data_IF_603316131796
#
_entry.id   IF_603316131796
#
_cell.length_a   1.000
_cell.length_b   1.000
_cell.length_c   1.000
_cell.angle_alpha   90.00
_cell.angle_beta   90.00
_cell.angle_gamma   90.00
#
_symmetry.space_group_name_H-M   'P 1'
#
loop_
_entity.id
_entity.type
_entity.pdbx_description
1 polymer ?
#
# COMPACT_ATOMS: atom_id res chain seq x y z
N UNK A 1 -30.81 27.81 56.30
CA UNK A 1 -31.34 26.34 55.62
C UNK A 1 -30.18 26.29 54.36
N UNK A 2 -29.19 25.19 54.84
CA UNK A 2 -28.39 23.90 54.25
C UNK A 2 -28.95 23.80 52.64
N UNK A 3 -27.76 23.75 52.03
CA UNK A 3 -27.82 22.47 51.26
C UNK A 3 -26.47 22.65 50.01
N UNK A 4 -25.43 22.53 49.98
CA UNK A 4 -24.98 21.20 49.43
C UNK A 4 -25.78 21.01 48.24
N UNK A 5 -24.83 20.58 46.96
CA UNK A 5 -24.13 20.28 46.64
C UNK A 5 -23.22 20.12 45.00
N UNK A 6 -22.04 20.59 44.35
CA UNK A 6 -21.42 20.56 43.09
C UNK A 6 -20.04 19.93 43.22
N UNK A 7 -20.34 18.67 43.72
CA UNK A 7 -19.12 17.68 43.74
C UNK A 7 -19.59 16.55 42.61
N UNK A 8 -19.43 16.30 41.64
CA UNK A 8 -19.65 14.99 40.95
C UNK A 8 -19.42 15.32 39.33
N UNK A 9 -18.37 15.23 38.57
CA UNK A 9 -17.80 14.63 37.23
C UNK A 9 -16.85 14.12 37.13
N UNK A 10 -15.67 14.63 37.51
CA UNK A 10 -14.17 14.43 37.04
C UNK A 10 -13.68 13.17 37.40
N UNK A 11 -14.43 12.42 38.40
CA UNK A 11 -14.18 10.69 38.40
C UNK A 11 -15.09 10.14 37.15
N UNK A 12 -15.33 10.64 36.75
CA UNK A 12 -16.80 9.29 35.80
C UNK A 12 -15.85 10.31 34.28
N UNK A 13 -14.99 10.96 34.00
CA UNK A 13 -14.36 10.84 32.61
C UNK A 13 -13.26 10.25 32.58
N UNK A 14 -12.22 10.15 33.84
CA UNK A 14 -11.23 9.66 33.93
C UNK A 14 -11.42 8.62 33.53
N UNK A 15 -12.18 7.39 34.23
CA UNK A 15 -12.82 6.03 34.27
C UNK A 15 -13.17 5.93 33.09
N UNK A 16 -13.49 6.60 31.90
CA UNK A 16 -13.96 6.66 30.30
C UNK A 16 -12.98 6.69 29.71
N UNK A 17 -12.06 7.72 30.17
CA UNK A 17 -11.09 7.54 29.60
C UNK A 17 -9.52 6.26 29.29
N UNK A 18 -9.71 5.95 30.80
CA UNK A 18 -9.02 4.62 30.91
C UNK A 18 -9.31 3.48 30.57
N UNK A 19 -11.06 3.15 30.26
CA UNK A 19 -11.58 2.25 29.43
C UNK A 19 -11.25 2.17 28.18
N UNK A 20 -11.49 3.20 26.99
CA UNK A 20 -11.35 3.64 26.04
C UNK A 20 -9.41 3.11 25.82
N UNK A 21 -8.84 3.89 26.26
CA UNK A 21 -7.11 3.78 26.43
C UNK A 21 -7.14 1.93 26.70
N UNK A 22 -7.85 0.75 27.50
CA UNK A 22 -7.84 -0.49 27.88
C UNK A 22 -8.63 -1.35 26.61
N UNK A 23 -9.23 -0.52 25.94
CA UNK A 23 -10.05 -1.12 24.97
C UNK A 23 -9.33 -1.22 23.33
N UNK A 24 -8.35 0.18 23.70
CA UNK A 24 -7.85 -0.02 22.31
C UNK A 24 -6.57 -0.48 22.40
N UNK A 25 -5.93 -0.88 23.41
CA UNK A 25 -4.79 -1.54 23.54
C UNK A 25 -5.39 -3.03 23.06
N UNK A 26 -6.73 -3.95 23.96
CA UNK A 26 -7.29 -4.22 23.63
C UNK A 26 -7.51 -5.19 22.30
N UNK A 27 -7.81 -4.21 21.51
CA UNK A 27 -7.83 -3.96 19.98
C UNK A 27 -6.44 -4.18 19.43
N UNK A 28 -5.69 -3.54 19.74
CA UNK A 28 -4.26 -3.62 19.21
C UNK A 28 -3.52 -5.23 19.53
N UNK A 29 -3.60 -5.82 20.77
CA UNK A 29 -3.19 -7.12 21.01
C UNK A 29 -3.88 -8.03 20.01
N UNK A 30 -5.28 -8.13 19.68
CA UNK A 30 -6.15 -8.83 18.85
C UNK A 30 -6.12 -9.03 17.83
N UNK A 31 -6.01 -7.86 17.09
CA UNK A 31 -4.95 -7.40 15.83
C UNK A 31 -3.59 -7.86 15.20
N UNK A 32 -2.56 -8.16 16.69
CA UNK A 32 -1.79 -8.72 17.13
C UNK A 32 -1.35 -10.56 16.39
N UNK A 33 -2.74 -10.66 17.45
CA UNK A 33 -2.87 -11.74 17.89
C UNK A 33 -3.70 -12.85 16.22
N UNK A 34 -4.37 -11.82 15.45
CA UNK A 34 -4.92 -12.47 14.00
C UNK A 34 -3.85 -12.43 13.12
N UNK A 35 -2.60 -12.39 13.57
CA UNK A 35 -1.37 -13.06 12.21
C UNK A 35 -1.49 -14.43 11.94
N UNK A 36 -1.87 -14.82 10.90
CA UNK A 36 -1.67 -15.96 10.27
C UNK A 36 0.12 -16.51 10.52
N UNK A 37 -0.40 -17.92 11.36
CA UNK A 37 1.10 -18.84 11.89
C UNK A 37 1.62 -18.88 10.42
N UNK A 38 2.66 -18.13 10.54
CA UNK A 38 3.93 -18.76 9.46
C UNK A 38 4.12 -17.07 8.45
N UNK A 39 3.04 -16.11 8.83
CA UNK A 39 3.64 -14.73 8.09
C UNK A 39 4.45 -14.43 8.88
N UNK A 40 5.93 -13.98 7.97
CA UNK A 40 6.98 -13.02 8.65
C UNK A 40 5.65 -11.79 9.48
N UNK A 41 5.89 -11.44 10.64
CA UNK A 41 5.18 -10.35 10.96
C UNK A 41 5.87 -9.14 10.96
N UNK A 42 5.51 -7.69 10.44
CA UNK A 42 6.27 -6.70 10.44
C UNK A 42 6.32 -5.82 11.91
N UNK A 43 7.58 -6.08 12.12
CA UNK A 43 7.10 -5.45 13.79
C UNK A 43 7.88 -4.33 13.55
N UNK A 44 7.50 -3.63 14.49
CA UNK A 44 8.02 -2.47 15.34
C UNK A 44 8.94 -2.64 16.24
N UNK A 45 10.56 -2.34 16.00
CA UNK A 45 11.01 -2.91 16.70
C UNK A 45 12.28 -1.53 17.04
N UNK A 46 12.19 -1.35 18.16
CA UNK A 46 12.86 -0.23 19.39
C UNK A 46 14.06 -0.86 20.12
N UNK A 47 15.21 0.35 19.67
CA UNK A 47 16.42 -0.42 20.54
C UNK A 47 16.47 1.06 21.65
N UNK A 48 16.39 0.52 23.25
CA UNK A 48 16.41 1.52 23.89
C UNK A 48 17.97 1.69 24.36
N UNK A 49 18.41 2.97 24.57
CA UNK A 49 19.74 2.86 25.69
C UNK A 49 19.28 3.47 26.46
N UNK A 50 20.08 2.32 27.61
CA UNK A 50 20.28 2.71 28.98
C UNK A 50 21.22 3.20 29.73
N UNK A 51 21.33 3.87 30.26
CA UNK A 51 22.35 4.46 31.45
C UNK A 51 22.43 3.09 32.16
N UNK A 52 23.33 2.02 32.45
CA UNK A 52 23.78 0.83 33.00
C UNK A 52 23.63 1.18 34.81
N UNK A 53 24.20 2.21 34.77
CA UNK A 53 24.76 2.60 36.72
C UNK A 53 23.48 3.41 37.45
N UNK A 54 22.20 3.76 36.40
CA UNK A 54 21.12 4.25 37.34
C UNK A 54 20.05 3.81 36.56
N UNK A 55 20.08 3.07 35.71
CA UNK A 55 18.74 2.17 34.54
C UNK A 55 18.22 3.46 33.94
N UNK A 56 18.50 4.46 34.01
CA UNK A 56 17.75 5.53 33.27
C UNK A 56 17.80 5.57 31.81
N UNK A 57 16.60 5.44 31.36
CA UNK A 57 16.53 5.44 29.27
C UNK A 57 16.72 6.92 28.87
N UNK A 58 17.97 6.75 28.52
CA UNK A 58 18.60 8.04 27.69
C UNK A 58 17.98 8.49 26.37
N UNK A 59 17.94 7.34 25.83
CA UNK A 59 17.71 7.15 24.11
C UNK A 59 16.56 6.31 23.45
N UNK A 60 16.33 6.12 22.37
CA UNK A 60 15.46 5.04 21.41
C UNK A 60 15.63 5.21 19.97
N UNK A 61 15.71 4.19 19.10
CA UNK A 61 15.85 4.40 17.91
C UNK A 61 14.82 3.24 17.47
N UNK A 62 14.08 3.70 16.60
CA UNK A 62 12.66 2.78 16.01
C UNK A 62 12.91 2.47 14.79
N UNK A 63 13.06 1.42 14.76
CA UNK A 63 12.65 0.62 13.34
C UNK A 63 10.98 0.20 12.87
N UNK A 64 10.46 1.07 11.95
CA UNK A 64 9.06 0.57 11.39
C UNK A 64 9.09 -0.17 10.60
N UNK A 65 8.08 -1.42 10.65
CA UNK A 65 7.43 -2.26 9.37
C UNK A 65 8.87 -2.94 8.92
N UNK A 66 9.73 -3.51 9.92
CA UNK A 66 10.75 -5.04 9.48
C UNK A 66 10.91 -5.90 10.10
N UNK A 67 11.69 -6.74 9.33
CA UNK A 67 11.77 -8.10 9.72
C UNK A 67 13.59 -7.97 10.54
N UNK A 68 13.47 -8.15 12.05
CA UNK A 68 14.94 -8.30 12.06
C UNK A 68 14.91 -9.53 13.00
N UNK A 69 16.03 -10.47 12.19
CA UNK A 69 16.35 -11.71 13.06
C UNK A 69 16.93 -11.42 14.55
N UNK A 70 16.69 -10.80 15.69
CA UNK A 70 16.68 -11.23 16.73
C UNK A 70 18.13 -12.40 17.72
N UNK A 71 17.20 -13.22 17.01
CA UNK A 71 17.62 -14.72 17.73
C UNK A 71 18.85 -14.74 18.11
N UNK A 72 19.70 -14.64 18.66
CA UNK A 72 21.62 -14.69 19.15
C UNK A 72 21.80 -13.40 18.85
N UNK A 73 20.82 -12.25 18.61
CA UNK A 73 21.52 -10.85 18.23
C UNK A 73 22.12 -11.02 16.61
N UNK A 74 21.71 -12.31 15.82
CA UNK A 74 21.77 -12.09 14.27
C UNK A 74 21.81 -10.76 13.23
N UNK A 75 20.98 -10.18 13.74
CA UNK A 75 20.68 -9.00 13.38
C UNK A 75 21.09 -7.78 13.41
N UNK A 76 21.95 -7.65 14.85
CA UNK A 76 22.45 -6.32 15.22
C UNK A 76 24.08 -6.62 15.58
N UNK A 77 24.91 -5.76 15.41
CA UNK A 77 25.89 -5.82 16.35
C UNK A 77 26.84 -4.81 16.78
N UNK A 78 27.18 -4.34 18.20
CA UNK A 78 27.96 -3.46 18.78
C UNK A 78 29.61 -3.50 18.51
N UNK A 79 30.21 -2.60 18.31
CA UNK A 79 31.84 -2.57 18.34
C UNK A 79 31.77 -1.30 18.47
N UNK A 80 32.18 -0.84 19.77
CA UNK A 80 32.66 0.05 20.64
C UNK A 80 31.37 1.10 21.06
N UNK A 81 31.30 1.97 19.90
CA UNK A 81 30.47 2.97 20.14
C UNK A 81 29.33 2.97 19.10
N UNK A 82 29.65 2.14 17.89
CA UNK A 82 28.89 2.19 17.17
C UNK A 82 28.07 0.90 16.86
N UNK A 83 26.65 1.04 16.87
CA UNK A 83 25.53 -0.18 16.73
C UNK A 83 25.52 -0.70 15.38
N UNK A 84 25.72 -1.83 14.68
CA UNK A 84 25.11 -1.96 13.66
C UNK A 84 23.88 -2.82 13.41
N UNK A 85 22.65 -2.15 12.90
CA UNK A 85 21.28 -3.17 12.68
C UNK A 85 21.19 -3.33 11.07
N UNK A 86 21.13 -4.95 11.04
CA UNK A 86 20.65 -5.07 10.09
C UNK A 86 18.99 -5.46 9.73
N UNK A 87 18.86 -4.57 8.69
CA UNK A 87 17.54 -4.46 8.50
C UNK A 87 17.06 -5.45 7.00
N UNK A 88 16.17 -6.75 7.37
CA UNK A 88 16.13 -7.84 6.85
C UNK A 88 15.29 -7.29 5.36
N UNK A 89 14.40 -6.67 5.94
CA UNK A 89 12.94 -6.54 4.35
C UNK A 89 13.56 -5.49 4.04
N UNK A 90 14.22 -4.32 4.38
CA UNK A 90 14.95 -3.42 3.35
C UNK A 90 16.40 -3.57 2.97
N UNK A 91 16.42 -5.00 2.73
CA UNK A 91 18.24 -4.94 2.53
C UNK A 91 18.76 -4.52 2.88
N UNK A 92 18.71 -3.45 3.96
CA UNK A 92 20.01 -2.81 4.39
C UNK A 92 20.67 -2.78 5.88
N UNK A 93 21.52 -2.49 6.02
CA UNK A 93 23.19 -2.33 7.28
C UNK A 93 22.43 -0.50 7.33
N UNK A 94 21.55 -0.48 9.12
CA UNK A 94 21.73 1.43 9.26
C UNK A 94 23.08 0.99 10.73
N UNK A 95 23.86 2.09 10.77
CA UNK A 95 24.96 2.46 11.70
C UNK A 95 24.17 3.55 12.16
N UNK A 96 24.52 3.31 13.91
CA UNK A 96 24.04 4.09 15.07
C UNK A 96 25.82 4.35 15.54
N UNK A 97 25.13 5.63 15.63
CA UNK A 97 26.54 5.71 16.46
C UNK A 97 26.29 6.34 18.07
N UNK A 98 26.45 5.87 18.82
CA UNK A 98 26.71 6.29 20.52
C UNK A 98 27.30 7.49 20.86
N UNK A 99 26.41 8.73 20.85
CA UNK A 99 27.10 10.11 21.70
C UNK A 99 27.42 9.51 23.54
N UNK A 100 28.91 10.20 23.61
CA UNK A 100 28.71 10.51 25.04
C UNK A 100 27.74 11.25 26.09
N UNK A 101 27.19 12.02 25.33
CA UNK A 101 25.32 12.33 25.92
C UNK A 101 24.29 11.75 25.75
N UNK A 102 25.01 10.41 25.34
CA UNK A 102 24.00 8.97 25.50
C UNK A 102 22.89 9.34 24.74
N UNK A 103 23.02 9.41 23.15
CA UNK A 103 21.98 9.46 22.08
C UNK A 103 22.51 9.09 20.61
N UNK A 104 21.22 8.11 20.14
CA UNK A 104 21.60 7.84 18.82
C UNK A 104 21.25 8.70 18.12
N UNK A 105 23.01 8.27 17.18
CA UNK A 105 22.94 9.68 15.35
C UNK A 105 23.17 8.62 14.41
N UNK A 106 22.35 8.58 13.81
CA UNK A 106 22.25 7.53 12.58
C UNK A 106 23.54 8.12 11.71
N UNK A 107 24.72 7.08 11.82
CA UNK A 107 25.43 7.53 10.51
C UNK A 107 25.36 7.34 9.53
N UNK A 108 24.93 6.31 8.53
CA UNK A 108 25.10 6.06 7.18
C UNK A 108 24.26 4.57 7.33
N UNK A 109 23.82 4.30 5.84
CA UNK A 109 22.80 3.04 5.60
C UNK A 109 23.43 2.49 4.62
N UNK A 110 23.93 0.82 4.32
CA UNK A 110 24.12 0.41 3.20
C UNK A 110 23.26 -0.80 2.91
N UNK A 111 23.27 -0.42 1.99
CA UNK A 111 22.29 -1.77 0.82
C UNK A 111 20.36 -1.39 0.65
N UNK A 112 20.15 -0.05 0.74
CA UNK A 112 18.77 0.79 -0.10
C UNK A 112 19.66 1.23 -0.99
N UNK A 113 20.36 1.47 -1.53
CA UNK A 113 21.30 2.09 -2.73
C UNK A 113 22.99 0.75 -3.06
N UNK A 114 22.85 0.92 -4.20
CA UNK A 114 24.60 0.45 -4.66
C UNK A 114 25.42 1.60 -4.37
N UNK A 115 24.70 2.52 -5.14
CA UNK A 115 25.07 3.83 -5.42
C UNK A 115 24.49 5.46 -5.19
N UNK A 116 25.01 6.22 -4.19
CA UNK A 116 24.07 7.46 -4.44
C UNK A 116 22.90 8.21 -5.49
N UNK A 117 23.99 7.69 -6.66
CA UNK A 117 23.35 8.01 -7.85
C UNK A 117 21.65 7.08 -8.28
N UNK A 118 22.14 6.01 -7.41
CA UNK A 118 21.21 5.26 -7.21
C UNK A 118 19.49 5.38 -7.09
N UNK A 119 19.96 6.58 -6.01
CA UNK A 119 18.22 7.14 -5.45
C UNK A 119 17.88 8.19 -6.59
N UNK A 120 18.55 9.21 -6.99
CA UNK A 120 18.03 9.84 -8.23
C UNK A 120 17.56 8.95 -8.84
N UNK A 121 17.91 8.02 -9.61
CA UNK A 121 16.91 7.12 -10.82
C UNK A 121 16.05 6.53 -10.40
N UNK A 122 15.98 6.43 -9.02
CA UNK A 122 14.76 5.38 -8.46
C UNK A 122 13.45 6.77 -8.38
N UNK A 123 14.33 7.98 -7.75
CA UNK A 123 13.20 9.12 -7.60
C UNK A 123 12.72 9.41 -9.24
N UNK A 124 13.51 9.56 -10.08
CA UNK A 124 13.10 10.12 -11.22
C UNK A 124 12.41 8.60 -11.81
N UNK A 125 12.02 7.69 -12.13
CA UNK A 125 11.18 6.18 -12.86
C UNK A 125 9.86 6.34 -11.82
N UNK A 126 10.20 6.25 -10.57
CA UNK A 126 8.69 6.59 -9.92
C UNK A 126 8.09 7.82 -9.89
N UNK A 127 8.27 9.12 -10.67
CA UNK A 127 8.40 10.12 -10.92
C UNK A 127 7.29 10.14 -12.46
N UNK A 128 8.46 9.32 -13.35
CA UNK A 128 7.59 8.56 -14.85
C UNK A 128 6.21 7.72 -14.33
N UNK A 129 6.76 6.99 -13.52
CA UNK A 129 5.68 5.79 -13.40
C UNK A 129 4.12 6.67 -13.33
N UNK A 130 3.90 7.72 -12.15
CA UNK A 130 2.97 8.66 -11.60
C UNK A 130 2.55 9.22 -12.90
N UNK A 131 2.91 9.85 -13.65
CA UNK A 131 2.87 10.41 -14.92
C UNK A 131 2.33 9.47 -16.01
N UNK A 132 2.79 8.27 -16.18
CA UNK A 132 2.34 7.00 -16.94
C UNK A 132 1.18 6.86 -16.34
N UNK A 133 0.64 6.48 -14.97
CA UNK A 133 -0.51 5.90 -14.46
C UNK A 133 -1.84 6.98 -14.81
N UNK A 134 -1.29 8.57 -14.59
CA UNK A 134 -2.12 9.26 -14.82
C UNK A 134 -2.66 9.87 -16.05
N UNK A 135 -1.62 9.58 -16.83
CA UNK A 135 -2.25 9.34 -18.56
C UNK A 135 -2.86 8.37 -18.45
N UNK A 136 -2.93 7.07 -18.31
CA UNK A 136 -3.62 5.74 -18.46
C UNK A 136 -5.10 6.03 -17.74
N UNK A 137 -5.14 6.71 -16.40
CA UNK A 137 -6.26 7.27 -15.90
C UNK A 137 -7.26 7.77 -16.83
N UNK A 138 -6.32 9.12 -17.25
CA UNK A 138 -7.20 10.19 -18.36
C UNK A 138 -7.58 9.47 -19.39
N UNK A 139 -6.80 8.90 -20.18
CA UNK A 139 -7.55 7.73 -21.50
C UNK A 139 -8.57 6.40 -21.12
N UNK A 140 -8.17 6.16 -19.57
CA UNK A 140 -9.42 5.46 -19.57
C UNK A 140 -10.77 6.21 -19.29
N UNK A 141 -10.45 7.26 -18.77
CA UNK A 141 -11.83 8.68 -18.49
C UNK A 141 -12.43 8.49 -19.71
N UNK A 142 -11.78 9.00 -20.55
CA UNK A 142 -11.90 9.59 -21.64
C UNK A 142 -12.33 8.76 -22.80
N UNK A 143 -12.09 6.88 -22.67
CA UNK A 143 -12.99 6.00 -23.11
C UNK A 143 -13.94 5.89 -22.65
N UNK A 144 -14.40 5.95 -21.50
CA UNK A 144 -15.67 5.78 -20.16
C UNK A 144 -16.60 6.91 -21.12
N UNK A 145 -16.00 8.22 -20.99
CA UNK A 145 -16.91 9.53 -21.06
C UNK A 145 -17.38 9.26 -22.90
N UNK A 146 -16.89 8.68 -23.32
CA UNK A 146 -16.94 8.37 -25.01
C UNK A 146 -18.31 7.48 -25.22
N UNK A 147 -17.56 6.07 -24.64
CA UNK A 147 -18.74 5.25 -24.68
C UNK A 147 -20.20 5.31 -23.81
N UNK A 148 -20.06 6.47 -22.60
CA UNK A 148 -21.24 6.96 -22.34
C UNK A 148 -22.05 8.00 -23.44
N UNK A 149 -21.54 9.27 -23.74
CA UNK A 149 -21.90 9.98 -24.41
C UNK A 149 -22.46 8.98 -25.76
N UNK A 150 -21.55 7.74 -26.50
CA UNK A 150 -22.31 7.11 -27.59
C UNK A 150 -23.58 6.63 -26.88
N UNK A 151 -23.69 6.15 -25.82
CA UNK A 151 -24.72 5.63 -25.22
C UNK A 151 -26.31 6.46 -25.15
N UNK A 152 -25.85 7.41 -25.09
CA UNK A 152 -26.93 8.85 -25.17
C UNK A 152 -27.55 8.73 -26.42
N UNK A 153 -26.40 9.35 -27.04
CA UNK A 153 -26.94 9.39 -28.39
C UNK A 153 -27.75 8.72 -29.45
N UNK A 154 -28.43 7.80 -28.48
CA UNK A 154 -29.62 6.82 -29.06
C UNK A 154 -29.32 6.39 -30.50
N UNK A 155 -28.32 5.46 -30.66
CA UNK A 155 -28.69 3.91 -31.24
C UNK A 155 -27.70 2.88 -30.87
N UNK A 156 -27.41 1.80 -30.71
CA UNK A 156 -26.70 0.79 -30.45
C UNK A 156 -26.07 0.60 -31.53
N UNK A 157 -24.50 1.16 -32.06
CA UNK A 157 -24.21 1.10 -33.04
C UNK A 157 -23.42 -0.70 -32.71
N UNK A 158 -23.74 -1.22 -34.04
CA UNK A 158 -23.56 -3.27 -33.64
C UNK A 158 -22.23 -2.73 -32.80
N UNK A 159 -22.82 -3.70 -31.95
CA UNK A 159 -21.95 -4.65 -30.85
C UNK A 159 -20.45 -4.77 -31.43
N UNK A 160 -19.00 -4.67 -31.16
CA UNK A 160 -17.90 -5.34 -31.95
C UNK A 160 -18.06 -6.87 -32.36
N UNK A 161 -19.11 -7.75 -31.69
CA UNK A 161 -19.65 -8.88 -32.01
C UNK A 161 -20.23 -8.72 -33.12
N UNK A 162 -21.07 -8.44 -33.41
CA UNK A 162 -22.39 -8.17 -34.47
C UNK A 162 -21.62 -7.55 -35.67
N UNK A 163 -20.51 -6.65 -35.41
CA UNK A 163 -20.29 -6.53 -36.63
C UNK A 163 -19.34 -6.98 -37.45
N UNK A 164 -18.48 -8.37 -36.16
CA UNK A 164 -17.64 -9.05 -36.79
C UNK A 164 -18.85 -10.37 -37.80
N UNK A 165 -19.74 -10.38 -36.71
CA UNK A 165 -21.20 -11.92 -37.15
C UNK A 165 -20.78 -11.05 -38.97
N UNK A 166 -21.72 -10.11 -39.26
CA UNK A 166 -22.47 -9.25 -40.01
C UNK A 166 -21.46 -9.67 -41.47
N UNK A 167 -19.78 -9.13 -40.88
CA UNK A 167 -19.11 -8.96 -41.85
C UNK A 167 -18.65 -10.32 -42.32
N UNK A 168 -18.68 -11.39 -41.53
CA UNK A 168 -18.53 -12.91 -41.86
C UNK A 168 -19.51 -13.54 -43.17
N UNK A 169 -21.02 -13.12 -42.22
CA UNK A 169 -21.74 -13.25 -42.93
C UNK A 169 -21.95 -13.16 -44.47
N UNK A 170 -21.60 -11.49 -44.54
CA UNK A 170 -21.73 -11.34 -45.67
C UNK A 170 -20.25 -11.43 -46.94
N UNK A 171 -19.27 -11.82 -46.57
CA UNK A 171 -18.32 -12.24 -46.67
C UNK A 171 -18.25 -13.59 -47.28
N UNK A 172 -19.16 -14.62 -46.35
CA UNK A 172 -19.30 -16.03 -47.02
C UNK A 172 -20.76 -15.80 -48.30
N UNK A 173 -21.51 -14.79 -47.93
CA UNK A 173 -22.55 -14.89 -48.70
C UNK A 173 -21.92 -14.72 -50.22
N UNK A 174 -21.05 -13.56 -50.32
CA UNK A 174 -20.20 -13.03 -51.39
C UNK A 174 -19.51 -14.30 -52.05
N UNK A 175 -18.99 -15.13 -51.28
CA UNK A 175 -18.45 -16.43 -51.57
C UNK A 175 -18.97 -17.32 -51.96
N UNK A 176 -20.27 -17.28 -51.79
CA UNK A 176 -21.09 -18.57 -52.31
C UNK A 176 -21.65 -18.61 -53.45
N UNK A 177 -22.06 -17.31 -53.96
CA UNK A 177 -22.70 -17.18 -55.09
C UNK A 177 -23.62 -17.02 -55.60
N UNK A 178 -23.79 -17.15 -54.78
CA UNK A 178 -26.14 -17.56 -54.48
C UNK A 178 -26.80 -16.62 -54.10
N UNK A 179 -27.67 -15.76 -55.24
CA UNK A 179 -28.92 -14.98 -55.07
C UNK A 179 -29.46 -14.82 -53.38
N UNK A 180 -29.85 -16.47 -53.43
CA UNK A 180 -30.62 -16.76 -51.69
C UNK A 180 -29.95 -16.21 -51.11
N UNK A 181 -28.38 -16.92 -50.89
CA UNK A 181 -27.37 -16.35 -49.32
C UNK A 181 -27.47 -14.68 -49.16
N UNK A 182 -27.34 -14.09 -50.38
CA UNK A 182 -27.76 -12.27 -50.44
C UNK A 182 -28.80 -12.18 -49.58
N UNK A 183 -30.18 -12.92 -49.70
CA UNK A 183 -31.74 -12.60 -49.99
C UNK A 183 -31.98 -12.78 -48.35
N UNK A 184 -31.26 -13.84 -47.81
CA UNK A 184 -30.72 -14.40 -46.61
C UNK A 184 -30.46 -13.24 -45.38
N UNK A 185 -29.38 -13.13 -45.72
CA UNK A 185 -28.78 -12.00 -45.15
C UNK A 185 -29.52 -10.45 -45.25
N UNK A 186 -29.90 -10.60 -45.99
CA UNK A 186 -30.82 -8.89 -45.99
C UNK A 186 -32.01 -9.17 -44.80
N UNK A 187 -33.02 -10.75 -45.25
CA UNK A 187 -33.74 -10.35 -44.29
C UNK A 187 -33.20 -10.90 -42.25
N UNK A 188 -32.16 -11.03 -42.72
CA UNK A 188 -31.48 -11.34 -41.06
C UNK A 188 -30.78 -10.19 -40.29
N UNK A 189 -30.67 -9.15 -41.57
CA UNK A 189 -30.01 -7.74 -41.34
C UNK A 189 -31.06 -7.21 -40.55
N UNK A 190 -32.18 -6.75 -40.14
CA UNK A 190 -33.39 -6.13 -39.92
C UNK A 190 -33.38 -6.27 -38.51
N UNK A 191 -32.66 -7.99 -38.49
CA UNK A 191 -33.43 -7.96 -36.89
C UNK A 191 -31.78 -7.70 -35.91
N UNK A 192 -30.71 -7.38 -36.40
CA UNK A 192 -29.91 -7.19 -35.65
C UNK A 192 -29.46 -5.29 -35.29
N UNK A 193 -30.49 -5.13 -35.91
CA UNK A 193 -30.37 -3.31 -36.75
C UNK A 193 -31.57 -3.17 -35.80
#
# INVERSE_FOLDING_TARGET
AMREDERGDVGNTRREMGRIAAQAQAQAAEQAQARMQGAPSMARITFHLLKTTTGEKLDAFTFTDDFMHLPRNGAVSLRNNTLAVLSLKHQRVVFLKILPEGRFEEMHTIGEYACAEDERIVVEHESREREFIEVEREIGAKIQARRAAFAIARSPLLSGLTQRLITFLYRDACKSSSADALRLLHRNFERYV
#
